data_IF_530255329952
#
_entry.id   IF_530255329952
#
_cell.length_a   1.000
_cell.length_b   1.000
_cell.length_c   1.000
_cell.angle_alpha   90.00
_cell.angle_beta   90.00
_cell.angle_gamma   90.00
#
_symmetry.space_group_name_H-M   'P 1'
#
loop_
_entity.id
_entity.type
_entity.pdbx_description
1 polymer ?
#
# COMPACT_ATOMS: atom_id res chain seq x y z
N UNK A 1 -12.33 -3.80 3.05
CA UNK A 1 -12.82 -2.99 2.87
C UNK A 1 -13.43 -2.13 3.53
N UNK A 2 -13.43 -1.02 3.80
CA UNK A 2 -13.72 0.32 4.46
C UNK A 2 -15.61 0.24 4.48
N UNK A 3 -16.42 0.16 5.25
CA UNK A 3 -17.76 0.54 4.96
C UNK A 3 -17.84 2.29 5.40
N UNK A 4 -19.37 2.08 5.27
CA UNK A 4 -19.72 3.80 6.14
C UNK A 4 -19.50 3.91 7.82
N UNK A 5 -20.24 2.58 8.04
CA UNK A 5 -19.87 2.60 9.28
C UNK A 5 -18.41 2.53 9.87
N UNK A 6 -17.63 2.30 9.76
CA UNK A 6 -16.32 2.46 9.95
C UNK A 6 -15.40 3.40 9.52
N UNK A 7 -16.02 4.35 8.41
CA UNK A 7 -15.33 6.03 8.06
C UNK A 7 -16.11 6.68 9.48
N UNK A 8 -17.83 5.96 9.96
CA UNK A 8 -18.17 6.62 11.17
C UNK A 8 -17.31 6.92 12.27
N UNK A 9 -16.53 5.66 12.26
CA UNK A 9 -15.49 5.40 13.36
C UNK A 9 -14.26 6.02 13.60
N UNK A 10 -13.97 6.64 12.15
CA UNK A 10 -12.93 7.17 11.90
C UNK A 10 -13.20 8.83 12.18
N UNK A 11 -14.07 9.49 11.85
CA UNK A 11 -14.84 10.48 12.06
C UNK A 11 -15.24 11.06 13.51
N UNK A 12 -16.03 9.85 14.78
CA UNK A 12 -15.64 9.99 15.88
C UNK A 12 -14.18 10.01 16.40
N UNK A 13 -13.12 9.30 15.80
CA UNK A 13 -12.53 9.53 16.52
C UNK A 13 -11.53 11.16 16.27
N UNK A 14 -11.49 11.21 15.09
CA UNK A 14 -11.23 12.58 14.52
C UNK A 14 -12.06 13.71 15.66
N UNK A 15 -13.41 13.91 15.52
CA UNK A 15 -14.10 14.66 16.56
C UNK A 15 -13.60 14.26 18.18
N UNK A 16 -13.34 13.25 18.67
CA UNK A 16 -12.64 13.24 19.80
C UNK A 16 -11.51 13.71 19.94
N UNK A 17 -10.51 13.61 19.07
CA UNK A 17 -9.09 14.12 19.24
C UNK A 17 -9.08 15.65 18.50
N UNK A 18 -10.34 16.44 18.35
CA UNK A 18 -10.42 17.94 17.59
C UNK A 18 -11.80 18.34 17.72
N UNK A 19 -11.90 17.86 18.80
CA UNK A 19 -13.34 18.71 19.38
C UNK A 19 -13.86 20.22 18.92
N UNK A 20 -12.73 21.44 18.45
CA UNK A 20 -13.14 22.23 18.62
C UNK A 20 -13.60 22.28 17.29
N UNK A 21 -12.76 21.80 16.25
CA UNK A 21 -12.46 21.95 14.82
C UNK A 21 -13.21 21.08 13.83
N UNK A 22 -13.32 19.58 14.73
CA UNK A 22 -13.93 18.77 13.31
C UNK A 22 -15.49 19.01 13.28
N UNK A 23 -16.52 18.46 11.94
CA UNK A 23 -17.44 18.40 11.58
C UNK A 23 -18.17 18.17 12.76
N UNK A 24 -19.03 18.78 12.78
CA UNK A 24 -20.66 18.40 13.80
C UNK A 24 -21.78 16.85 13.50
N UNK A 25 -21.79 16.20 13.70
CA UNK A 25 -22.42 15.04 13.53
C UNK A 25 -23.68 14.67 13.95
N UNK A 26 -24.32 16.18 14.06
CA UNK A 26 -25.45 16.23 14.41
C UNK A 26 -26.76 15.64 14.24
N UNK A 27 -26.60 16.33 12.81
CA UNK A 27 -27.18 15.65 11.09
C UNK A 27 -26.94 14.40 11.18
N UNK A 28 -27.80 13.51 11.37
CA UNK A 28 -27.20 12.10 10.92
C UNK A 28 -27.53 11.65 9.53
N UNK A 29 -28.38 12.40 8.43
CA UNK A 29 -28.30 12.24 7.02
C UNK A 29 -27.17 12.74 6.61
N UNK A 30 -26.83 14.02 6.99
CA UNK A 30 -25.27 14.60 6.60
C UNK A 30 -24.50 13.93 7.21
N UNK A 31 -24.31 13.13 8.05
CA UNK A 31 -23.22 12.52 8.93
C UNK A 31 -22.78 11.05 7.78
N UNK A 32 -24.04 10.53 7.76
CA UNK A 32 -24.03 8.83 7.04
C UNK A 32 -23.99 9.65 5.06
N UNK A 33 -23.71 10.49 4.74
CA UNK A 33 -23.51 10.82 3.41
C UNK A 33 -21.94 10.83 3.43
N UNK A 34 -21.30 11.77 4.19
CA UNK A 34 -19.77 11.90 4.30
C UNK A 34 -19.39 11.39 4.58
N UNK A 35 -19.86 10.07 5.77
CA UNK A 35 -19.35 9.14 5.59
C UNK A 35 -18.79 7.92 4.70
N UNK A 36 -19.76 8.26 3.87
CA UNK A 36 -19.98 7.38 2.77
C UNK A 36 -18.71 7.79 1.82
N UNK A 37 -19.23 9.09 1.63
CA UNK A 37 -17.67 9.71 0.90
C UNK A 37 -16.60 9.44 1.18
N UNK A 38 -16.04 9.36 2.88
CA UNK A 38 -15.00 9.40 3.03
C UNK A 38 -14.69 7.61 3.04
N UNK A 39 -15.47 6.73 3.13
CA UNK A 39 -15.19 5.28 2.72
C UNK A 39 -14.85 5.02 1.38
N UNK A 40 -15.32 5.46 0.34
CA UNK A 40 -15.30 5.53 -0.99
C UNK A 40 -13.55 6.14 -1.63
N UNK A 41 -13.47 7.14 -0.49
CA UNK A 41 -12.11 7.68 -0.88
C UNK A 41 -11.21 6.91 0.25
N UNK A 42 -10.91 6.32 1.17
CA UNK A 42 -10.65 5.64 1.51
C UNK A 42 -9.93 4.09 1.01
N UNK A 43 -11.07 3.69 0.22
CA UNK A 43 -11.30 2.29 -0.37
C UNK A 43 -10.36 2.13 -1.84
N UNK A 44 -10.68 3.96 -2.16
CA UNK A 44 -9.92 4.34 -3.80
C UNK A 44 -8.43 4.03 -3.08
N UNK A 45 -8.02 4.22 -1.95
CA UNK A 45 -6.70 4.30 -1.91
C UNK A 45 -6.12 2.50 -0.98
N UNK A 46 -7.37 1.56 -1.06
CA UNK A 46 -7.00 0.41 -0.30
C UNK A 46 -6.72 0.23 1.22
N UNK A 47 -6.87 1.42 1.91
CA UNK A 47 -7.21 1.48 2.75
C UNK A 47 -7.43 0.56 3.98
N UNK A 48 -6.92 0.27 5.28
CA UNK A 48 -7.59 -0.06 6.49
C UNK A 48 -7.92 0.57 7.37
N UNK A 49 -9.57 0.39 8.03
CA UNK A 49 -10.03 0.72 9.16
C UNK A 49 -8.68 0.89 10.62
N UNK A 50 -7.96 0.25 10.72
CA UNK A 50 -6.80 0.11 11.74
C UNK A 50 -5.52 1.37 11.46
N UNK A 51 -5.69 1.43 9.97
CA UNK A 51 -4.06 2.17 9.46
C UNK A 51 -5.14 3.75 9.25
N UNK A 52 -6.03 3.84 9.80
CA UNK A 52 -6.95 5.23 9.57
C UNK A 52 -7.07 5.52 11.07
N UNK A 53 -7.33 4.86 11.85
CA UNK A 53 -7.27 5.45 13.28
C UNK A 53 -6.23 5.51 13.63
N UNK A 54 -4.90 4.63 13.51
CA UNK A 54 -3.59 4.98 14.09
C UNK A 54 -2.98 6.35 13.47
N UNK A 55 -3.73 6.95 12.06
CA UNK A 55 -3.48 7.67 11.53
C UNK A 55 -3.44 9.54 11.64
N UNK A 56 -5.44 9.04 12.45
CA UNK A 56 -5.74 10.42 13.34
C UNK A 56 -5.10 10.13 14.56
N UNK A 57 -5.01 9.71 15.36
CA UNK A 57 -3.92 9.54 16.38
C UNK A 57 -2.40 10.24 16.26
N UNK A 58 -1.54 9.46 15.40
CA UNK A 58 -0.51 9.74 15.11
C UNK A 58 -0.49 11.59 14.85
N UNK A 59 -1.26 11.69 13.85
CA UNK A 59 -1.68 13.80 13.38
C UNK A 59 -1.60 14.28 14.74
N UNK A 60 -2.65 13.66 15.43
CA UNK A 60 -3.03 14.24 16.75
C UNK A 60 -2.33 14.41 17.77
N UNK A 61 -1.24 13.37 17.74
CA UNK A 61 0.09 13.49 18.94
C UNK A 61 1.00 14.44 18.04
N UNK A 62 0.85 14.56 17.02
CA UNK A 62 2.49 15.72 16.41
C UNK A 62 1.86 16.99 16.88
N UNK A 63 0.83 17.12 17.44
CA UNK A 63 -0.29 18.37 17.86
C UNK A 63 -0.29 19.53 17.00
N UNK A 64 -1.16 18.69 16.00
CA UNK A 64 -1.66 19.89 14.98
C UNK A 64 -3.35 19.80 15.36
N UNK A 65 -3.73 21.27 15.25
CA UNK A 65 -4.65 21.87 16.08
C UNK A 65 -5.78 21.81 15.37
N UNK A 66 -5.91 21.61 14.08
CA UNK A 66 -7.07 21.48 13.33
C UNK A 66 -7.24 20.10 12.85
N UNK A 67 -8.80 19.58 13.20
CA UNK A 67 -9.03 18.38 12.32
C UNK A 67 -8.52 18.16 10.71
N UNK A 68 -8.06 16.85 10.88
CA UNK A 68 -7.58 15.99 9.69
C UNK A 68 -8.70 16.31 8.72
N UNK A 69 -8.15 16.48 7.26
CA UNK A 69 -8.95 16.35 5.96
C UNK A 69 -9.09 15.02 5.58
N UNK A 70 -9.39 14.30 4.94
CA UNK A 70 -9.50 12.52 4.52
C UNK A 70 -8.07 12.56 3.85
N UNK A 71 -7.48 13.30 3.07
CA UNK A 71 -6.41 13.43 2.22
C UNK A 71 -4.93 13.40 3.51
N UNK A 72 -5.12 14.43 4.23
CA UNK A 72 -4.20 13.64 5.26
C UNK A 72 -3.84 12.54 6.09
N UNK A 73 -5.48 12.15 6.39
CA UNK A 73 -5.63 11.18 6.90
C UNK A 73 -5.04 9.84 6.30
N UNK A 74 -5.34 9.97 4.52
CA UNK A 74 -4.50 9.00 3.60
C UNK A 74 -3.15 8.72 3.57
N UNK A 75 -2.61 10.09 3.64
CA UNK A 75 -1.12 10.61 3.72
C UNK A 75 -0.50 9.29 4.99
N UNK A 76 -0.85 9.71 5.94
CA UNK A 76 -0.40 9.00 7.36
C UNK A 76 -0.78 7.57 7.65
N UNK A 77 -1.77 7.37 6.77
CA UNK A 77 -2.24 5.89 6.77
C UNK A 77 -1.26 4.87 5.35
N UNK A 78 -1.01 5.62 4.65
CA UNK A 78 0.02 4.74 3.82
C UNK A 78 1.52 4.92 4.63
N UNK A 79 1.47 5.81 5.23
CA UNK A 79 3.05 5.78 5.90
C UNK A 79 3.38 4.64 7.10
N UNK A 80 2.02 4.47 7.66
CA UNK A 80 2.04 3.82 8.90
C UNK A 80 1.87 2.23 8.03
N UNK A 81 1.30 2.08 7.34
CA UNK A 81 1.59 0.92 6.62
C UNK A 81 2.83 0.60 5.65
N UNK A 82 3.38 1.35 5.33
CA UNK A 82 4.71 1.49 4.70
C UNK A 82 5.71 0.99 6.23
N UNK A 83 5.61 1.64 7.22
CA UNK A 83 6.73 1.57 8.33
C UNK A 83 6.52 0.25 9.03
N UNK A 84 4.88 -0.23 8.45
CA UNK A 84 4.61 -1.88 9.44
C UNK A 84 4.90 -3.04 8.31
N UNK A 85 5.28 -2.70 7.11
CA UNK A 85 5.63 -3.44 6.10
C UNK A 85 7.36 -3.64 6.15
N UNK A 86 7.95 -1.99 6.30
CA UNK A 86 9.61 -2.60 6.30
C UNK A 86 10.02 -3.05 7.66
N UNK A 87 9.29 -2.49 8.53
CA UNK A 87 9.50 -3.47 9.92
C UNK A 87 9.49 -5.05 10.19
N UNK A 88 8.61 -5.75 9.47
CA UNK A 88 8.19 -7.35 9.15
C UNK A 88 9.16 -7.39 7.92
N UNK A 89 9.63 -6.65 7.33
CA UNK A 89 10.63 -7.48 6.19
C UNK A 89 9.68 -7.96 5.50
N UNK A 90 10.54 -8.95 4.12
CA UNK A 90 9.89 -8.86 3.14
C UNK A 90 8.75 -10.27 3.31
N UNK A 91 8.07 -10.58 2.91
CA UNK A 91 6.62 -12.03 3.24
C UNK A 91 7.90 -13.41 2.18
N UNK A 92 7.41 -14.28 3.02
CA UNK A 92 8.01 -15.40 2.21
C UNK A 92 8.05 -15.61 1.29
N UNK A 93 6.61 -15.52 0.41
CA UNK A 93 6.01 -15.04 -0.80
C UNK A 93 7.20 -13.79 -1.64
N UNK A 94 7.24 -13.32 -1.05
CA UNK A 94 7.89 -12.13 -1.92
C UNK A 94 9.35 -12.35 -1.96
N UNK A 95 10.38 -12.99 -1.52
CA UNK A 95 11.61 -13.90 -1.06
C UNK A 95 11.31 -14.37 -2.32
N UNK A 96 10.44 -15.62 -2.28
CA UNK A 96 10.67 -16.89 -2.96
C UNK A 96 10.40 -16.65 -4.78
N UNK A 97 9.36 -15.29 -4.71
CA UNK A 97 9.46 -14.49 -6.04
C UNK A 97 11.03 -13.79 -6.71
N UNK A 98 11.67 -13.24 -5.22
CA UNK A 98 12.77 -13.02 -5.76
C UNK A 98 13.83 -13.57 -6.03
N UNK A 99 13.76 -15.15 -5.54
CA UNK A 99 14.76 -16.05 -6.07
C UNK A 99 14.17 -17.01 -6.95
N UNK A 100 12.86 -16.72 -7.29
CA UNK A 100 12.54 -17.65 -8.81
C UNK A 100 13.08 -16.58 -9.73
N UNK A 101 13.19 -15.30 -9.91
CA UNK A 101 13.56 -14.42 -10.85
C UNK A 101 15.25 -14.90 -11.15
N UNK A 102 15.21 -14.94 -9.34
CA UNK A 102 17.12 -15.19 -9.62
C UNK A 102 17.65 -16.58 -10.49
N UNK A 103 16.46 -17.74 -10.04
CA UNK A 103 16.76 -18.32 -11.06
C UNK A 103 16.26 -18.85 -12.61
N UNK A 104 15.57 -17.99 -13.31
CA UNK A 104 15.17 -17.67 -14.44
C UNK A 104 16.40 -16.87 -15.28
N UNK A 105 16.94 -15.54 -14.01
CA UNK A 105 18.10 -15.23 -14.96
C UNK A 105 19.65 -16.02 -15.34
N UNK A 106 19.59 -16.78 -14.29
CA UNK A 106 21.10 -18.03 -14.10
C UNK A 106 20.79 -18.50 -16.02
N UNK A 107 18.99 -19.42 -15.82
CA UNK A 107 19.08 -20.25 -16.53
C UNK A 107 19.14 -19.29 -18.30
N UNK A 108 18.84 -18.43 -18.33
CA UNK A 108 18.63 -17.54 -19.53
C UNK A 108 20.44 -17.49 -19.66
N UNK A 109 20.80 -17.08 -19.10
CA UNK A 109 22.55 -16.76 -18.71
C UNK A 109 23.38 -18.64 -19.50
N UNK A 110 22.80 -19.44 -18.94
CA UNK A 110 23.63 -20.47 -19.16
C UNK A 110 22.35 -21.18 -20.92
N UNK A 111 21.29 -20.83 -21.14
CA UNK A 111 21.62 -21.01 -22.13
C UNK A 111 21.37 -20.56 -23.39
N UNK A 112 21.68 -19.31 -23.39
CA UNK A 112 22.65 -18.12 -24.12
C UNK A 112 24.41 -18.87 -24.29
N UNK A 113 24.91 -19.52 -23.41
CA UNK A 113 25.67 -19.47 -23.50
C UNK A 113 26.33 -21.00 -24.48
N UNK A 114 24.89 -22.09 -23.79
CA UNK A 114 25.01 -23.48 -24.57
C UNK A 114 24.80 -22.82 -26.03
N UNK A 115 23.75 -21.81 -26.43
CA UNK A 115 23.28 -21.37 -27.99
C UNK A 115 24.27 -20.97 -28.56
N UNK A 116 25.50 -20.32 -28.28
CA UNK A 116 26.38 -19.53 -28.82
C UNK A 116 27.98 -20.64 -29.53
N UNK A 117 27.94 -21.57 -27.98
CA UNK A 117 28.38 -22.94 -28.30
C UNK A 117 28.31 -23.74 -29.39
N UNK A 118 26.42 -24.11 -29.58
CA UNK A 118 26.15 -24.61 -30.73
C UNK A 118 26.11 -24.26 -32.70
N UNK A 119 25.86 -22.55 -31.85
CA UNK A 119 26.02 -22.11 -33.25
C UNK A 119 27.86 -21.70 -33.85
N UNK A 120 28.47 -21.39 -32.75
CA UNK A 120 30.26 -21.60 -33.49
C UNK A 120 30.67 -22.98 -33.40
N UNK A 121 29.84 -24.21 -33.42
CA UNK A 121 30.08 -25.22 -33.59
C UNK A 121 29.59 -25.84 -35.45
N UNK A 122 28.51 -25.07 -35.17
CA UNK A 122 27.96 -25.27 -36.81
C UNK A 122 28.91 -24.98 -38.08
N UNK A 123 29.30 -23.77 -37.37
CA UNK A 123 29.74 -22.72 -38.33
C UNK A 123 31.19 -23.42 -38.82
N UNK A 124 31.75 -23.95 -37.61
CA UNK A 124 32.98 -25.00 -38.12
C UNK A 124 33.10 -26.36 -39.15
N UNK A 125 31.84 -26.78 -39.09
CA UNK A 125 31.88 -28.14 -40.14
C UNK A 125 31.24 -27.54 -41.69
N UNK A 126 30.92 -26.58 -41.67
CA UNK A 126 30.25 -26.19 -43.32
C UNK A 126 31.76 -25.59 -44.19
N UNK A 127 32.39 -24.82 -43.22
CA UNK A 127 34.15 -24.51 -43.76
C UNK A 127 35.39 -25.68 -44.45
N UNK A 128 34.73 -26.86 -44.11
CA UNK A 128 35.77 -28.59 -44.27
C UNK A 128 35.04 -29.52 -45.47
N UNK A 129 33.69 -28.67 -45.80
CA UNK A 129 33.48 -29.60 -47.23
C UNK A 129 33.45 -29.30 -48.22
#
# INVERSE_FOLDING_TARGET
>A
MITTADALDVMTEVAACHHRTAPRMDDEEAALVTATIWARLFNHHHLEQPDLLAAVEKRAAEGHVDAPEPAEIITYARAIRRERNDRTGPTPEYQALCESKGADTQELAANRTRLAQLAAGIGKTIDDA
#
